data_IF_085634140444
#
_entry.id   IF_085634140444
#
_cell.length_a   1.000
_cell.length_b   1.000
_cell.length_c   1.000
_cell.angle_alpha   90.00
_cell.angle_beta   90.00
_cell.angle_gamma   90.00
#
_symmetry.space_group_name_H-M   'P 1'
#
loop_
_entity.id
_entity.type
_entity.pdbx_description
1 polymer ?
#
# COMPACT_ATOMS: atom_id res chain seq x y z
N UNK A 1 33.47 -1.05 27.24
CA UNK A 1 32.03 -1.94 27.01
C UNK A 1 32.46 -2.75 27.23
N UNK A 2 32.18 -3.21 28.76
CA UNK A 2 32.30 -4.40 29.46
C UNK A 2 30.76 -5.38 29.28
N UNK A 3 30.99 -6.75 28.68
CA UNK A 3 30.56 -7.51 28.67
C UNK A 3 28.72 -7.53 29.12
N UNK A 4 28.47 -6.53 28.37
CA UNK A 4 27.05 -6.94 28.05
C UNK A 4 26.20 -7.65 26.30
N UNK A 5 25.61 -9.06 27.01
CA UNK A 5 25.49 -9.92 26.11
C UNK A 5 23.81 -9.21 25.86
N UNK A 6 23.04 -9.41 24.81
CA UNK A 6 21.68 -8.85 24.24
C UNK A 6 20.96 -9.90 24.22
N UNK A 7 20.15 -9.94 25.07
CA UNK A 7 18.95 -11.12 25.54
C UNK A 7 18.36 -11.71 24.23
N UNK A 8 18.18 -13.29 23.89
CA UNK A 8 17.20 -13.56 22.97
C UNK A 8 15.63 -12.92 22.80
N UNK A 9 15.01 -12.80 21.29
CA UNK A 9 13.64 -12.49 21.66
C UNK A 9 13.16 -11.41 22.00
N UNK A 10 14.09 -10.34 22.35
CA UNK A 10 13.78 -8.90 22.10
C UNK A 10 13.21 -8.27 21.08
N UNK A 11 12.00 -8.00 21.22
CA UNK A 11 11.72 -7.41 19.59
C UNK A 11 11.88 -5.44 19.46
N UNK A 12 12.43 -5.26 18.44
CA UNK A 12 13.30 -3.85 18.27
C UNK A 12 11.51 -3.15 17.77
N UNK A 13 11.59 -1.87 18.30
CA UNK A 13 10.27 -1.44 17.76
C UNK A 13 10.76 -0.56 16.56
N UNK A 14 9.77 -0.66 15.73
CA UNK A 14 9.70 -0.18 13.98
C UNK A 14 10.66 1.00 14.01
N UNK A 15 9.26 2.04 15.00
CA UNK A 15 9.61 3.60 14.84
C UNK A 15 11.05 4.04 15.41
N UNK A 16 11.52 3.00 15.67
CA UNK A 16 13.13 3.32 16.07
C UNK A 16 13.68 3.27 15.07
N UNK A 17 13.62 2.41 14.00
CA UNK A 17 14.52 1.89 12.76
C UNK A 17 15.39 3.26 12.20
N UNK A 18 16.63 3.14 11.86
CA UNK A 18 17.08 5.03 10.77
C UNK A 18 16.30 3.96 9.35
N UNK A 19 16.43 4.39 8.80
CA UNK A 19 15.83 4.37 7.30
C UNK A 19 16.72 3.74 6.48
N UNK A 20 17.73 3.56 6.39
CA UNK A 20 18.44 2.70 5.63
C UNK A 20 18.20 1.07 6.35
N UNK A 21 18.37 0.57 7.68
CA UNK A 21 17.50 -0.43 8.01
C UNK A 21 16.07 -0.56 8.05
N UNK A 22 15.03 0.21 7.82
CA UNK A 22 13.48 0.27 7.48
C UNK A 22 13.69 -0.31 6.21
N UNK A 23 14.37 0.59 4.80
CA UNK A 23 14.57 0.33 3.36
C UNK A 23 14.70 -1.08 3.45
N UNK A 24 16.06 -1.72 4.03
CA UNK A 24 16.24 -2.94 4.22
C UNK A 24 15.02 -3.87 4.38
N UNK A 25 14.53 -4.07 6.38
CA UNK A 25 13.31 -4.93 6.42
C UNK A 25 12.33 -4.77 5.32
N UNK A 26 12.49 -3.70 4.61
CA UNK A 26 11.04 -3.41 3.72
C UNK A 26 11.35 -4.26 2.20
N UNK A 27 12.69 -4.90 1.87
CA UNK A 27 12.67 -4.84 0.63
C UNK A 27 13.01 -6.84 1.18
N UNK A 28 13.25 -7.20 2.57
CA UNK A 28 13.12 -8.36 2.31
C UNK A 28 11.92 -8.85 3.11
N UNK A 29 10.81 -8.04 3.03
CA UNK A 29 9.37 -8.39 3.53
C UNK A 29 8.78 -8.51 2.62
N UNK A 30 8.88 -7.68 1.40
CA UNK A 30 8.49 -7.56 0.00
C UNK A 30 8.65 -8.59 -1.25
N UNK A 31 8.13 -9.86 -0.75
CA UNK A 31 8.92 -10.81 -1.30
C UNK A 31 7.51 -11.29 -2.18
N UNK A 32 7.99 -11.43 -3.99
CA UNK A 32 6.77 -11.93 -4.58
C UNK A 32 5.75 -13.06 -4.51
N UNK A 33 4.84 -13.53 -5.06
CA UNK A 33 4.14 -14.10 -4.52
C UNK A 33 4.85 -15.23 -4.91
N UNK A 34 4.96 -15.77 -6.20
CA UNK A 34 5.77 -17.13 -6.15
C UNK A 34 6.81 -17.40 -4.76
N UNK A 35 8.22 -16.74 -4.56
CA UNK A 35 8.74 -16.51 -3.98
C UNK A 35 8.34 -17.17 -2.59
N UNK A 36 7.18 -16.41 -1.99
CA UNK A 36 6.17 -16.64 -0.82
C UNK A 36 5.42 -17.41 -0.93
N UNK A 37 5.01 -18.29 -1.53
CA UNK A 37 4.15 -19.38 -1.99
C UNK A 37 5.34 -20.71 -1.58
N UNK A 38 6.55 -20.53 -2.02
CA UNK A 38 7.54 -21.33 -1.91
C UNK A 38 8.30 -21.08 -0.45
N UNK A 39 8.58 -20.16 0.00
CA UNK A 39 8.99 -20.17 1.33
C UNK A 39 8.05 -20.70 2.87
N UNK A 40 6.88 -20.52 2.23
CA UNK A 40 5.47 -21.44 3.12
C UNK A 40 5.91 -22.50 3.29
N UNK A 41 5.70 -23.40 1.53
CA UNK A 41 6.03 -24.77 1.90
C UNK A 41 7.39 -25.36 2.24
N UNK A 42 8.20 -24.79 2.21
CA UNK A 42 9.58 -24.67 2.75
C UNK A 42 9.60 -25.28 4.34
N UNK A 43 8.55 -23.95 4.83
CA UNK A 43 8.64 -23.76 6.33
C UNK A 43 7.77 -24.89 6.99
N UNK A 44 6.80 -25.11 5.91
CA UNK A 44 5.48 -26.12 6.55
C UNK A 44 6.80 -27.81 6.40
N UNK A 45 7.19 -27.85 5.18
CA UNK A 45 8.20 -29.28 5.20
C UNK A 45 9.39 -29.48 6.28
N UNK A 46 9.56 -28.06 6.92
CA UNK A 46 10.97 -27.92 7.57
C UNK A 46 10.79 -29.04 8.98
N UNK A 47 11.56 -29.63 10.01
CA UNK A 47 11.58 -30.40 10.91
C UNK A 47 11.09 -29.42 12.05
N UNK A 48 11.53 -28.11 12.09
CA UNK A 48 11.11 -27.53 13.01
C UNK A 48 9.81 -26.83 13.11
N UNK A 49 9.24 -26.90 11.52
CA UNK A 49 7.93 -26.72 11.23
C UNK A 49 6.95 -27.18 11.62
N UNK A 50 5.48 -27.02 11.33
CA UNK A 50 4.12 -27.05 11.65
C UNK A 50 4.03 -28.90 11.63
N UNK A 51 4.84 -29.19 10.44
CA UNK A 51 3.95 -30.76 10.19
C UNK A 51 5.66 -31.32 11.11
N UNK A 52 6.28 -30.77 11.74
CA UNK A 52 7.44 -31.41 12.38
C UNK A 52 7.44 -32.02 13.85
N UNK A 53 8.50 -32.73 14.24
CA UNK A 53 8.14 -33.16 15.38
C UNK A 53 7.01 -33.78 16.24
N UNK A 54 6.73 -34.44 17.29
CA UNK A 54 5.85 -35.98 17.54
C UNK A 54 4.15 -34.84 18.31
N UNK A 55 4.60 -33.69 19.08
CA UNK A 55 3.95 -33.24 19.85
C UNK A 55 1.95 -33.17 18.83
N UNK A 56 2.15 -32.91 17.59
CA UNK A 56 0.49 -32.69 17.19
C UNK A 56 0.12 -33.92 16.70
N UNK A 57 0.73 -35.08 16.67
CA UNK A 57 0.77 -36.80 16.52
C UNK A 57 0.02 -36.78 18.01
N UNK A 58 0.21 -36.34 18.96
CA UNK A 58 0.25 -37.12 20.66
C UNK A 58 -1.35 -36.40 20.53
N UNK A 59 -1.91 -35.74 19.59
CA UNK A 59 -3.64 -35.03 19.58
C UNK A 59 -3.63 -35.42 19.05
N UNK A 60 -3.23 -36.35 17.89
CA UNK A 60 -4.63 -37.12 16.76
C UNK A 60 -4.39 -36.21 15.88
N UNK A 61 -3.76 -34.93 15.42
CA UNK A 61 -4.13 -34.07 14.60
C UNK A 61 -3.11 -34.53 13.28
N UNK A 62 -3.21 -34.28 12.37
CA UNK A 62 -2.72 -33.97 10.98
C UNK A 62 -2.48 -32.74 10.18
N UNK A 63 -1.02 -32.43 9.86
CA UNK A 63 -1.61 -31.21 8.96
C UNK A 63 -1.25 -31.46 7.27
N UNK A 64 -1.83 -30.85 6.66
CA UNK A 64 -1.38 -31.78 5.29
C UNK A 64 -0.46 -29.67 4.86
N UNK A 65 0.50 -30.83 3.84
CA UNK A 65 1.40 -30.32 3.64
C UNK A 65 1.46 -29.26 2.21
N UNK A 66 0.09 -29.89 1.47
CA UNK A 66 -0.07 -28.78 0.56
C UNK A 66 -1.01 -27.66 0.85
N UNK A 67 -0.82 -26.59 -0.11
CA UNK A 67 -1.77 -25.31 -0.17
C UNK A 67 -3.14 -25.81 -0.32
N UNK A 68 -4.24 -25.78 0.20
CA UNK A 68 -5.35 -25.79 0.27
C UNK A 68 -6.50 -25.11 -1.04
N UNK A 69 -6.58 -25.90 -2.41
CA UNK A 69 -7.30 -25.30 -3.45
C UNK A 69 -8.43 -24.17 -3.35
N UNK A 70 -8.68 -23.11 -4.04
CA UNK A 70 -9.53 -22.30 -3.85
C UNK A 70 -10.02 -22.22 -5.46
N UNK A 71 -11.46 -22.30 -5.09
CA UNK A 71 -11.94 -21.50 -6.31
C UNK A 71 -12.25 -20.03 -6.56
N UNK A 72 -11.46 -19.00 -7.21
CA UNK A 72 -11.40 -17.98 -7.49
C UNK A 72 -12.42 -17.45 -8.51
N UNK A 73 -13.04 -16.37 -8.56
CA UNK A 73 -13.19 -15.21 -10.00
C UNK A 73 -12.37 -13.82 -9.94
N UNK A 74 -12.11 -13.67 -11.38
CA UNK A 74 -11.57 -12.42 -11.27
C UNK A 74 -13.17 -11.71 -11.85
N UNK A 75 -13.11 -10.27 -11.00
CA UNK A 75 -13.96 -9.33 -11.21
C UNK A 75 -13.21 -8.68 -12.45
N UNK A 76 -14.34 -7.97 -13.50
CA UNK A 76 -14.30 -7.44 -14.53
C UNK A 76 -13.87 -5.92 -14.16
N UNK A 77 -12.77 -4.73 -14.18
CA UNK A 77 -13.11 -4.01 -14.04
C UNK A 77 -14.09 -3.19 -14.25
N UNK A 78 -14.57 -1.94 -13.76
CA UNK A 78 -16.17 -1.29 -14.09
C UNK A 78 -15.21 -0.23 -15.17
N UNK A 79 -16.48 -0.17 -16.11
CA UNK A 79 -16.09 1.32 -16.58
C UNK A 79 -16.81 2.28 -16.25
N UNK A 80 -16.05 3.53 -15.99
CA UNK A 80 -16.06 5.10 -15.52
C UNK A 80 -17.04 5.40 -16.20
N UNK A 81 -17.67 6.42 -15.29
CA UNK A 81 -18.58 7.60 -15.75
C UNK A 81 -17.76 8.88 -15.62
N UNK A 82 -17.07 9.37 -16.79
CA UNK A 82 -16.66 10.94 -16.53
C UNK A 82 -17.21 11.98 -17.41
N UNK A 83 -17.01 13.24 -17.56
CA UNK A 83 -16.87 14.22 -18.06
C UNK A 83 -15.93 14.83 -19.11
N UNK A 84 -15.94 14.78 -19.96
CA UNK A 84 -15.28 15.72 -21.19
C UNK A 84 -15.88 16.91 -21.50
N UNK A 85 -15.23 17.95 -21.52
CA UNK A 85 -15.94 19.42 -21.84
C UNK A 85 -17.74 19.50 -21.45
N UNK A 86 -17.61 18.79 -20.36
CA UNK A 86 -19.26 19.29 -19.74
C UNK A 86 -20.01 17.49 -20.12
N UNK A 87 -19.70 16.87 -21.07
CA UNK A 87 -20.44 15.85 -21.87
C UNK A 87 -20.15 14.79 -20.99
N UNK A 88 -20.92 13.74 -20.70
CA UNK A 88 -20.71 12.21 -19.80
C UNK A 88 -19.77 12.03 -21.22
N UNK A 89 -18.93 11.32 -20.37
CA UNK A 89 -18.32 9.99 -21.25
C UNK A 89 -17.76 8.70 -20.27
N UNK A 90 -17.92 7.31 -21.11
CA UNK A 90 -17.89 6.69 -20.50
C UNK A 90 -16.11 5.95 -20.74
N UNK A 91 -15.23 5.60 -19.53
CA UNK A 91 -14.13 5.23 -19.36
C UNK A 91 -13.80 3.67 -19.42
N UNK A 92 -13.29 3.06 -20.42
CA UNK A 92 -12.35 2.35 -20.88
C UNK A 92 -11.46 1.98 -19.20
N UNK A 93 -11.27 0.61 -18.72
CA UNK A 93 -9.96 0.59 -17.88
C UNK A 93 -8.73 0.09 -18.45
N UNK A 94 -7.61 0.46 -18.93
CA UNK A 94 -6.82 0.10 -19.54
C UNK A 94 -6.06 -1.45 -19.07
N UNK A 95 -5.10 -1.86 -19.75
CA UNK A 95 -4.22 -3.22 -19.51
C UNK A 95 -3.84 -3.68 -18.23
N UNK A 96 -3.80 -2.70 -17.20
CA UNK A 96 -3.47 -2.92 -16.05
C UNK A 96 -4.72 -2.53 -15.48
N UNK A 97 -5.59 -2.54 -15.55
CA UNK A 97 -7.16 -2.00 -14.93
C UNK A 97 -6.82 -0.59 -14.42
N UNK A 98 -6.43 0.12 -14.99
CA UNK A 98 -6.27 1.40 -14.08
C UNK A 98 -6.49 2.27 -15.42
N UNK A 99 -7.91 3.52 -14.93
CA UNK A 99 -8.44 3.99 -15.94
C UNK A 99 -7.45 5.75 -16.55
N UNK A 100 -7.58 5.99 -17.76
CA UNK A 100 -6.98 7.33 -17.78
C UNK A 100 -7.86 8.63 -17.50
N UNK A 101 -7.71 9.20 -16.57
CA UNK A 101 -8.24 10.72 -16.31
C UNK A 101 -8.08 11.93 -17.23
N UNK A 102 -7.02 12.10 -18.09
CA UNK A 102 -6.64 13.03 -18.66
C UNK A 102 -7.44 13.54 -19.43
N UNK A 103 -7.68 14.93 -19.56
CA UNK A 103 -8.78 15.79 -20.53
C UNK A 103 -9.98 14.92 -19.67
N UNK A 104 -10.05 14.05 -18.83
CA UNK A 104 -11.79 14.16 -18.34
C UNK A 104 -11.71 14.50 -17.25
N UNK A 105 -12.70 14.92 -16.58
CA UNK A 105 -13.48 15.43 -15.29
C UNK A 105 -14.67 14.71 -14.73
N UNK A 106 -14.92 14.93 -13.08
CA UNK A 106 -15.79 14.46 -12.57
C UNK A 106 -16.99 14.99 -13.49
N UNK A 107 -18.25 13.84 -13.06
CA UNK A 107 -19.37 14.21 -13.63
C UNK A 107 -20.35 15.37 -13.03
N UNK A 108 -20.01 15.42 -11.41
CA UNK A 108 -20.69 16.38 -11.22
C UNK A 108 -19.40 17.58 -10.52
N UNK A 109 -18.77 18.29 -10.93
CA UNK A 109 -18.21 19.19 -10.07
C UNK A 109 -18.74 20.03 -9.05
N UNK A 110 -17.89 21.28 -8.37
CA UNK A 110 -18.48 21.95 -7.49
C UNK A 110 -17.49 23.32 -7.46
N UNK A 111 -18.17 24.02 -7.95
CA UNK A 111 -17.14 25.53 -7.51
C UNK A 111 -16.44 26.03 -6.31
N UNK A 112 -15.29 25.90 -6.46
CA UNK A 112 -14.32 26.05 -5.35
C UNK A 112 -14.61 28.06 -5.14
N UNK A 113 -15.20 28.56 -4.08
CA UNK A 113 -15.19 29.93 -4.11
C UNK A 113 -14.13 30.52 -3.92
N UNK A 114 -14.03 30.01 -2.23
CA UNK A 114 -12.97 30.58 -1.15
C UNK A 114 -12.02 29.19 -0.74
N UNK A 115 -10.43 29.45 -1.09
CA UNK A 115 -9.92 28.74 -0.66
C UNK A 115 -7.88 29.31 0.70
N UNK A 116 -7.53 28.53 1.04
CA UNK A 116 -5.96 29.47 1.56
C UNK A 116 -5.46 28.64 1.35
N UNK A 117 -3.92 28.51 1.20
CA UNK A 117 -3.13 27.43 1.22
C UNK A 117 -2.02 28.27 2.81
N UNK A 118 -1.64 27.15 3.97
CA UNK A 118 -0.89 27.75 4.71
C UNK A 118 0.37 26.75 4.42
N UNK A 119 1.55 27.42 4.40
CA UNK A 119 2.68 26.65 3.99
C UNK A 119 3.46 26.90 4.77
N UNK A 120 4.04 25.80 5.87
CA UNK A 120 4.95 25.90 6.94
C UNK A 120 6.40 25.63 6.95
N UNK A 121 6.96 25.67 5.34
CA UNK A 121 8.15 25.53 5.08
C UNK A 121 9.10 26.33 5.22
N UNK A 122 9.75 26.17 6.21
CA UNK A 122 10.76 27.48 6.59
C UNK A 122 11.96 27.18 5.35
N UNK A 123 11.86 27.95 4.28
CA UNK A 123 12.62 28.38 2.85
C UNK A 123 13.13 29.78 3.01
N UNK A 124 13.55 30.35 3.33
CA UNK A 124 14.83 31.34 2.98
C UNK A 124 15.28 30.92 1.88
N UNK A 125 14.86 31.41 0.41
CA UNK A 125 15.26 31.95 -0.86
C UNK A 125 14.44 31.28 -1.57
N UNK A 126 14.03 32.86 -2.10
CA UNK A 126 13.98 32.47 -3.79
C UNK A 126 12.00 32.53 -4.12
N UNK A 127 11.67 33.73 -5.15
CA UNK A 127 10.35 34.06 -5.37
C UNK A 127 9.01 32.96 -5.66
N UNK A 128 7.95 32.55 -5.43
CA UNK A 128 7.25 31.95 -5.55
C UNK A 128 6.99 30.80 -5.80
N UNK A 129 7.05 29.13 -5.25
CA UNK A 129 7.44 27.97 -5.83
C UNK A 129 6.20 27.32 -6.82
N UNK A 130 7.06 27.56 -7.68
CA UNK A 130 6.37 27.25 -9.79
C UNK A 130 5.61 26.09 -9.63
N UNK A 131 5.12 25.24 -8.27
CA UNK A 131 4.09 24.57 -7.63
C UNK A 131 2.50 25.27 -7.72
N UNK A 132 2.84 26.12 -7.40
CA UNK A 132 1.71 26.84 -7.10
C UNK A 132 0.99 27.17 -8.05
N UNK A 133 1.03 27.72 -9.49
CA UNK A 133 1.14 27.16 -10.78
C UNK A 133 0.43 26.43 -11.12
N UNK A 134 1.02 24.48 -11.03
CA UNK A 134 0.81 23.70 -10.89
C UNK A 134 -0.45 23.15 -9.96
N UNK A 135 -0.57 23.78 -8.98
CA UNK A 135 -1.54 22.82 -8.07
C UNK A 135 -2.99 23.34 -8.14
N UNK A 136 -2.98 24.36 -9.26
CA UNK A 136 -4.75 25.01 -9.93
C UNK A 136 -4.72 23.76 -10.69
N UNK A 137 -4.36 22.69 -11.33
CA UNK A 137 -4.48 21.93 -11.72
C UNK A 137 -4.79 20.84 -10.58
N UNK A 138 -4.24 20.59 -9.45
CA UNK A 138 -4.03 19.35 -8.37
C UNK A 138 -4.97 19.65 -7.30
N UNK A 139 -5.67 20.56 -6.68
CA UNK A 139 -6.35 21.02 -5.52
C UNK A 139 -7.58 20.49 -5.90
N UNK A 140 -8.25 19.77 -7.06
CA UNK A 140 -9.48 19.99 -7.35
C UNK A 140 -10.02 18.23 -6.64
N UNK A 141 -9.49 17.62 -6.00
CA UNK A 141 -9.77 16.24 -5.48
C UNK A 141 -9.54 16.10 -3.49
N UNK A 142 -9.24 16.70 -3.31
CA UNK A 142 -8.76 16.45 -1.78
C UNK A 142 -9.40 17.46 -0.71
N UNK A 143 -9.78 18.08 -0.47
CA UNK A 143 -10.99 19.21 0.78
C UNK A 143 -11.63 18.72 0.54
N UNK A 144 -12.22 17.37 1.56
CA UNK A 144 -13.80 17.51 2.10
C UNK A 144 -13.64 16.81 2.94
N UNK A 145 -12.12 16.38 4.00
CA UNK A 145 -12.21 15.45 4.96
C UNK A 145 -11.81 15.76 6.18
N UNK A 146 -11.72 17.25 6.17
CA UNK A 146 -11.53 18.00 7.94
C UNK A 146 -12.42 19.05 7.84
N UNK A 147 -13.44 18.67 8.29
CA UNK A 147 -14.83 19.22 9.41
C UNK A 147 -14.50 19.21 10.60
N UNK A 148 -13.86 20.45 11.09
CA UNK A 148 -13.64 20.66 12.67
C UNK A 148 -15.27 21.19 12.54
N UNK A 149 -15.69 20.16 13.73
CA UNK A 149 -17.07 20.56 14.72
C UNK A 149 -16.54 21.30 16.05
#
# INVERSE_FOLDING_TARGET
MELCILVEGQVYPKERLGRNSALWLKTLSLVNPQQRRRNILKMIESNDGPSGGEIIGNFGMKVDTEMTPVVGRVLKAPALKLAERGKPVREEPGRNNQWNLMKKGVTRGSVVKHWAVLDFTASERTPTPGWLTTLWACLLIVVRHLGCS
#
